data_IF_620851396315
#
_entry.id   IF_620851396315
#
_cell.length_a   1.000
_cell.length_b   1.000
_cell.length_c   1.000
_cell.angle_alpha   90.00
_cell.angle_beta   90.00
_cell.angle_gamma   90.00
#
_symmetry.space_group_name_H-M   'P 1'
#
loop_
_entity.id
_entity.type
_entity.pdbx_description
1 polymer ?
#
# COMPACT_ATOMS: atom_id res chain seq x y z
N UNK A 1 -4.71 7.31 13.62
CA UNK A 1 -3.94 5.98 13.24
C UNK A 1 -3.10 6.39 13.10
N UNK A 2 -1.71 5.55 13.28
CA UNK A 2 -0.41 6.04 12.22
C UNK A 2 -0.22 4.82 11.10
N UNK A 3 0.40 5.33 10.19
CA UNK A 3 0.52 4.33 8.89
C UNK A 3 1.69 4.89 8.35
N UNK A 4 1.80 3.92 6.84
CA UNK A 4 2.68 4.17 6.50
C UNK A 4 2.14 3.23 4.50
N UNK A 5 1.95 4.55 3.65
CA UNK A 5 1.74 3.68 2.16
C UNK A 5 2.86 3.37 1.27
N UNK A 6 2.96 2.09 0.70
CA UNK A 6 3.73 2.22 -0.49
C UNK A 6 3.14 1.85 -1.17
N UNK A 7 3.76 2.31 -2.76
CA UNK A 7 3.76 2.21 -3.85
C UNK A 7 5.11 1.51 -4.77
N UNK A 8 4.35 0.92 -6.14
CA UNK A 8 5.27 0.17 -6.95
C UNK A 8 5.76 1.38 -7.81
N UNK A 9 7.47 1.66 -7.47
CA UNK A 9 7.59 2.38 -8.59
C UNK A 9 8.32 2.05 -10.08
N UNK A 10 7.19 2.79 -10.58
CA UNK A 10 6.91 2.32 -12.30
C UNK A 10 8.12 2.24 -12.92
N UNK A 11 9.42 3.18 -12.40
CA UNK A 11 10.58 2.67 -13.41
C UNK A 11 11.38 1.45 -12.85
N UNK A 12 10.60 0.87 -11.93
CA UNK A 12 11.19 -0.39 -11.24
C UNK A 12 10.30 -1.47 -11.99
N UNK A 13 9.78 -1.12 -12.62
CA UNK A 13 8.18 -2.39 -12.42
C UNK A 13 8.11 -2.39 -13.79
N UNK A 14 9.30 -3.49 -14.30
CA UNK A 14 9.68 -4.31 -15.36
C UNK A 14 8.46 -4.90 -15.86
N UNK A 15 7.51 -5.68 -15.22
CA UNK A 15 6.47 -6.70 -15.43
C UNK A 15 5.30 -6.10 -15.57
N UNK A 16 5.70 -4.78 -15.49
CA UNK A 16 4.19 -3.94 -15.48
C UNK A 16 2.79 -4.44 -14.53
N UNK A 17 3.33 -5.26 -12.90
CA UNK A 17 2.43 -5.65 -11.92
C UNK A 17 1.58 -4.25 -11.70
N UNK A 18 2.00 -2.70 -11.51
CA UNK A 18 1.18 -1.75 -10.64
C UNK A 18 -0.14 -1.74 -11.12
N UNK A 19 -0.87 -1.78 -10.44
CA UNK A 19 -2.69 -1.59 -10.43
C UNK A 19 -2.81 -3.22 -10.96
N UNK A 20 -2.50 -3.92 -10.48
CA UNK A 20 -2.30 -5.44 -10.82
C UNK A 20 -3.07 -6.13 -9.83
N UNK A 21 -4.03 -6.97 -9.59
CA UNK A 21 -4.90 -7.79 -8.16
C UNK A 21 -3.87 -8.86 -7.87
N UNK A 22 -4.03 -8.42 -6.21
CA UNK A 22 -3.05 -9.49 -5.98
C UNK A 22 -2.76 -11.03 -6.02
N UNK A 23 -3.81 -11.66 -6.82
CA UNK A 23 -3.39 -12.74 -7.60
C UNK A 23 -2.85 -12.43 -9.02
N UNK A 24 -2.86 -11.81 -8.93
CA UNK A 24 -1.62 -11.58 -10.83
C UNK A 24 -0.51 -11.47 -10.03
N UNK A 25 -0.38 -10.87 -9.42
CA UNK A 25 0.91 -10.39 -8.90
C UNK A 25 2.10 -11.64 -8.22
N UNK A 26 0.93 -11.49 -7.44
CA UNK A 26 1.42 -13.60 -6.67
C UNK A 26 1.82 -14.61 -7.64
N UNK A 27 1.20 -14.49 -8.57
CA UNK A 27 1.21 -15.77 -10.11
C UNK A 27 2.83 -15.26 -10.55
N UNK A 28 3.18 -13.50 -10.59
CA UNK A 28 4.12 -13.19 -11.04
C UNK A 28 5.68 -13.75 -10.40
N UNK A 29 5.36 -12.91 -9.18
CA UNK A 29 6.30 -12.66 -8.39
C UNK A 29 6.68 -14.24 -7.24
N UNK A 30 6.52 -15.06 -7.90
CA UNK A 30 7.11 -16.00 -6.98
C UNK A 30 6.07 -16.77 -5.77
N UNK A 31 4.55 -16.24 -5.87
CA UNK A 31 3.67 -16.37 -4.30
C UNK A 31 4.06 -15.58 -3.55
N UNK A 32 5.07 -14.05 -3.71
CA UNK A 32 5.03 -12.85 -2.70
C UNK A 32 4.71 -12.03 -3.36
N UNK A 33 4.66 -10.56 -2.29
CA UNK A 33 4.63 -9.47 -2.89
C UNK A 33 5.77 -8.65 -3.12
N UNK A 34 6.25 -8.67 -3.87
CA UNK A 34 7.80 -7.98 -4.06
C UNK A 34 8.23 -6.87 -3.88
N UNK A 35 8.47 -6.73 -2.76
CA UNK A 35 8.46 -5.72 -1.67
C UNK A 35 9.55 -4.78 -2.16
N UNK A 36 10.80 -5.20 -3.29
CA UNK A 36 11.70 -4.81 -3.75
C UNK A 36 11.45 -3.66 -4.70
N UNK A 37 9.99 -3.79 -4.84
CA UNK A 37 9.78 -2.66 -6.39
C UNK A 37 8.57 -1.66 -5.41
N UNK A 38 8.71 -1.70 -4.34
CA UNK A 38 7.93 -0.92 -3.81
C UNK A 38 8.33 0.65 -3.16
N UNK A 39 8.37 1.73 -2.82
CA UNK A 39 8.66 2.91 -2.23
C UNK A 39 7.57 3.26 -1.20
N UNK A 40 8.00 3.35 -0.26
CA UNK A 40 7.60 4.51 0.81
C UNK A 40 7.00 5.75 0.71
N UNK A 41 5.67 6.26 -0.14
CA UNK A 41 5.38 7.60 -0.14
C UNK A 41 4.74 8.42 1.00
N UNK A 42 4.39 7.25 1.98
CA UNK A 42 3.96 8.64 3.17
C UNK A 42 4.22 7.47 4.60
N UNK A 43 4.37 8.15 5.38
CA UNK A 43 4.37 7.60 6.86
C UNK A 43 3.78 9.02 7.92
N UNK A 44 2.94 8.82 8.41
CA UNK A 44 2.97 9.53 9.93
C UNK A 44 1.60 8.93 10.33
N UNK A 45 0.75 10.32 11.12
CA UNK A 45 -0.52 9.97 11.49
C UNK A 45 -1.62 10.72 11.00
N UNK A 46 -2.81 9.60 10.53
CA UNK A 46 -4.17 10.40 10.21
C UNK A 46 -5.23 9.86 10.62
N UNK A 47 -6.48 11.04 10.53
CA UNK A 47 -7.88 11.13 11.56
C UNK A 47 -8.21 9.67 11.10
N UNK A 48 -8.14 9.10 10.12
CA UNK A 48 -8.44 7.92 9.61
C UNK A 48 -9.02 6.68 10.69
N UNK A 49 -10.31 6.11 10.43
CA UNK A 49 -10.20 4.88 11.61
C UNK A 49 -10.03 3.88 10.78
N UNK A 50 -10.73 3.79 9.47
CA UNK A 50 -10.83 2.50 8.55
C UNK A 50 -9.98 2.47 7.46
N UNK A 51 -9.59 1.70 6.63
CA UNK A 51 -8.96 1.63 5.59
C UNK A 51 -9.70 2.49 4.18
N UNK A 52 -11.08 2.30 4.29
CA UNK A 52 -11.78 3.21 3.81
C UNK A 52 -11.95 4.08 3.95
N UNK A 53 -11.58 4.83 5.02
CA UNK A 53 -11.07 6.31 5.45
C UNK A 53 -10.11 6.58 4.93
N UNK A 54 -8.92 5.96 4.62
CA UNK A 54 -7.44 5.96 4.50
C UNK A 54 -7.84 6.41 2.99
N UNK A 55 -8.34 5.27 2.29
CA UNK A 55 -8.59 4.98 0.88
C UNK A 55 -9.16 6.83 0.40
N UNK A 56 -10.23 7.34 0.68
CA UNK A 56 -10.87 8.57 0.59
C UNK A 56 -9.99 9.61 1.30
N UNK A 57 -9.14 9.75 2.29
CA UNK A 57 -8.22 10.97 2.23
C UNK A 57 -6.97 10.90 1.24
N UNK A 58 -6.39 9.66 0.90
CA UNK A 58 -5.46 9.62 -0.33
C UNK A 58 -5.92 9.93 -1.67
N UNK A 59 -7.16 10.07 -1.89
CA UNK A 59 -8.03 9.94 -3.28
C UNK A 59 -8.65 11.47 -3.09
N UNK A 60 -9.19 12.04 -1.95
CA UNK A 60 -9.98 13.50 -2.04
C UNK A 60 -9.32 14.39 -1.37
N UNK A 61 -8.35 14.07 -0.34
CA UNK A 61 -7.66 15.52 0.57
C UNK A 61 -6.11 15.29 0.35
N UNK A 62 -5.36 14.68 0.01
CA UNK A 62 -4.16 14.24 0.40
C UNK A 62 -3.25 15.39 0.98
N UNK A 63 -2.66 14.11 2.33
CA UNK A 63 -2.09 15.44 2.98
C UNK A 63 -0.93 15.87 2.64
N UNK A 64 -0.62 17.38 3.11
CA UNK A 64 0.47 18.15 2.54
C UNK A 64 1.71 17.13 2.24
N UNK A 65 2.23 16.04 3.43
CA UNK A 65 3.48 15.32 3.21
C UNK A 65 3.35 14.26 1.90
N UNK A 66 2.14 14.16 2.01
CA UNK A 66 1.94 12.85 0.73
C UNK A 66 3.06 13.31 -0.54
N UNK A 67 3.53 12.31 -1.25
CA UNK A 67 4.69 12.45 -2.53
C UNK A 67 4.18 11.38 -3.85
N UNK A 68 3.43 10.91 -2.57
CA UNK A 68 2.65 8.99 -4.16
C UNK A 68 1.49 10.08 -4.77
N UNK A 69 1.11 9.34 -6.15
CA UNK A 69 -0.17 9.42 -6.57
C UNK A 69 -1.37 8.95 -5.41
N UNK A 70 -2.80 9.02 -6.41
CA UNK A 70 -3.75 8.65 -5.01
C UNK A 70 -3.62 7.27 -5.24
N UNK A 71 -4.17 6.81 -3.71
CA UNK A 71 -4.18 5.45 -3.60
C UNK A 71 -4.91 4.59 -4.62
N UNK A 72 -4.32 3.39 -5.07
CA UNK A 72 -4.76 2.89 -6.07
C UNK A 72 -4.64 1.60 -5.59
N UNK A 73 -5.07 0.51 -6.68
CA UNK A 73 -4.91 -0.61 -6.85
C UNK A 73 -3.38 -1.48 -6.63
N UNK A 74 -2.98 -1.94 -6.36
CA UNK A 74 -1.18 -2.55 -5.62
C UNK A 74 -0.84 -1.84 -4.84
N UNK A 75 -1.57 -0.96 -4.41
CA UNK A 75 -0.75 0.25 -3.18
C UNK A 75 -0.88 -0.83 -1.57
N UNK A 76 0.27 -0.60 -0.94
CA UNK A 76 0.22 -1.75 0.50
C UNK A 76 -0.22 -0.34 1.41
N UNK A 77 -0.96 -0.61 2.44
CA UNK A 77 -1.11 0.10 3.41
C UNK A 77 -0.50 -0.45 4.54
N UNK A 78 0.53 0.12 5.62
CA UNK A 78 0.96 -0.26 6.71
C UNK A 78 0.14 0.19 7.66
N UNK A 79 -0.71 -0.65 8.69
CA UNK A 79 -1.19 0.13 10.23
C UNK A 79 -0.10 -0.31 11.15
N UNK A 80 0.38 1.06 11.81
CA UNK A 80 1.08 0.48 12.69
C UNK A 80 0.47 0.47 14.23
N UNK A 81 0.51 -0.77 14.38
CA UNK A 81 -0.33 -1.43 16.15
C UNK A 81 0.02 -0.46 17.11
N UNK A 82 -0.82 -0.23 18.18
CA UNK A 82 -0.31 0.50 19.72
C UNK A 82 0.60 -0.63 20.02
N UNK A 83 0.17 -1.89 20.52
CA UNK A 83 1.24 -2.78 21.17
C UNK A 83 2.70 -3.43 19.98
N UNK A 84 2.83 -2.60 18.85
CA UNK A 84 3.70 -2.80 18.47
C UNK A 84 3.28 -3.69 17.17
N UNK A 85 4.84 -3.57 16.17
CA UNK A 85 4.48 -4.35 14.81
C UNK A 85 3.90 -3.69 13.67
N UNK A 86 2.86 -4.49 13.16
CA UNK A 86 1.99 -4.03 12.18
C UNK A 86 1.25 -4.68 11.18
N UNK A 87 0.24 -4.30 10.66
CA UNK A 87 -0.47 -5.08 9.98
C UNK A 87 -0.41 -3.94 8.37
N UNK A 88 -0.18 -4.90 7.19
CA UNK A 88 -0.45 -4.49 6.04
C UNK A 88 -1.66 -5.12 5.34
N UNK A 89 -2.20 -4.25 4.13
CA UNK A 89 -2.61 -4.62 3.42
C UNK A 89 -2.88 -3.74 1.82
N UNK A 90 -2.84 -5.12 1.31
CA UNK A 90 -2.90 -4.47 -0.11
C UNK A 90 -4.31 -4.03 -0.69
N UNK A 91 -4.53 -3.11 -1.65
CA UNK A 91 -5.62 -2.26 -2.38
C UNK A 91 -5.86 -3.13 -3.84
N UNK A 92 -6.86 -3.87 -3.34
CA UNK A 92 -7.50 -4.54 -4.09
C UNK A 92 -8.37 -3.67 -4.97
N UNK A 93 -9.07 -4.21 -6.15
CA UNK A 93 -10.50 -3.53 -7.04
C UNK A 93 -11.72 -3.49 -6.28
N UNK A 94 -11.53 -3.99 -5.39
CA UNK A 94 -12.91 -4.27 -4.55
C UNK A 94 -11.63 -4.11 -3.25
N UNK A 95 -12.31 -3.27 -1.94
CA UNK A 95 -12.15 -3.36 -0.59
C UNK A 95 -10.04 -3.60 -0.55
N UNK A 96 -9.48 -4.19 0.57
CA UNK A 96 -8.23 -4.14 0.74
C UNK A 96 -8.24 -5.89 1.60
N UNK A 97 -6.70 -6.25 1.02
CA UNK A 97 -6.78 -8.07 1.53
C UNK A 97 -5.51 -7.66 2.72
N UNK A 98 -5.35 -8.29 3.61
CA UNK A 98 -4.66 -8.44 4.08
C UNK A 98 -3.24 -9.19 3.73
N UNK A 99 -1.81 -9.31 4.16
CA UNK A 99 -0.94 -9.25 3.52
C UNK A 99 0.50 -9.47 4.71
N UNK A 100 1.41 -10.46 3.68
CA UNK A 100 2.49 -10.56 4.56
C UNK A 100 3.45 -9.75 3.78
N UNK A 101 4.23 -8.69 4.20
CA UNK A 101 4.78 -7.43 3.37
C UNK A 101 6.07 -7.61 4.38
N UNK A 102 7.40 -7.86 3.67
CA UNK A 102 8.44 -8.18 4.20
C UNK A 102 9.35 -6.87 3.86
N UNK A 103 9.27 -5.83 4.66
CA UNK A 103 10.48 -5.02 4.63
C UNK A 103 11.62 -4.72 4.94
N UNK A 104 12.91 -4.47 3.83
CA UNK A 104 13.69 -4.90 4.03
C UNK A 104 14.50 -3.65 5.32
#
# INVERSE_FOLDING_TARGET
MKIAIYQIAIERDENRLAFQSLNHIISVSNGRVPVELYDCVFAGEVSAQTLEDIFYVFNMEHPSAYKGRSLSVSDVVEIFLASGGSEFYYCEPIGFKRIRFEKE
#
